data_IF_765384039643
#
_entry.id   IF_765384039643
#
_cell.length_a   1.000
_cell.length_b   1.000
_cell.length_c   1.000
_cell.angle_alpha   90.00
_cell.angle_beta   90.00
_cell.angle_gamma   90.00
#
_symmetry.space_group_name_H-M   'P 1'
#
loop_
_entity.id
_entity.type
_entity.pdbx_description
1 polymer ?
#
# COMPACT_ATOMS: atom_id res chain seq x y z
N UNK A 1 7.16 -21.19 19.08
CA UNK A 1 6.46 -20.45 19.14
C UNK A 1 5.23 -20.20 20.37
N UNK A 2 4.99 -19.27 21.43
CA UNK A 2 4.36 -19.56 22.58
C UNK A 2 3.12 -20.02 22.91
N UNK A 3 2.35 -19.99 21.67
CA UNK A 3 1.15 -20.56 21.42
C UNK A 3 0.75 -20.29 19.74
N UNK A 4 -0.31 -21.46 19.52
CA UNK A 4 -0.88 -21.28 18.02
C UNK A 4 -1.29 -20.27 17.32
N UNK A 5 -1.82 -18.77 18.03
CA UNK A 5 -1.67 -17.66 17.16
C UNK A 5 -0.48 -16.95 16.66
N UNK A 6 0.46 -17.60 16.83
CA UNK A 6 2.02 -17.31 15.98
C UNK A 6 2.79 -18.42 15.30
N UNK A 7 3.26 -17.66 14.23
CA UNK A 7 3.87 -18.81 13.12
C UNK A 7 5.55 -18.43 13.36
N UNK A 8 6.63 -19.89 12.99
CA UNK A 8 7.64 -19.46 13.21
C UNK A 8 7.96 -19.38 12.01
N UNK A 9 8.55 -18.03 11.78
CA UNK A 9 9.52 -17.64 10.89
C UNK A 9 10.51 -17.11 10.80
N UNK A 10 11.65 -17.45 9.80
CA UNK A 10 12.76 -17.73 9.95
C UNK A 10 13.34 -17.30 11.53
N UNK A 11 13.00 -18.85 12.48
CA UNK A 11 13.48 -18.75 13.91
C UNK A 11 12.92 -17.47 15.02
N UNK A 12 12.08 -16.78 14.48
CA UNK A 12 11.05 -15.40 15.21
C UNK A 12 9.91 -16.17 15.08
N UNK A 13 9.26 -15.53 16.18
CA UNK A 13 7.68 -15.89 16.18
C UNK A 13 6.71 -14.71 16.10
N UNK A 14 6.11 -15.00 15.13
CA UNK A 14 5.44 -13.68 14.06
C UNK A 14 4.08 -14.48 14.54
N UNK A 15 3.12 -13.36 14.53
CA UNK A 15 2.00 -12.94 14.77
C UNK A 15 1.26 -13.90 13.60
N UNK A 16 0.45 -14.93 13.45
CA UNK A 16 -0.06 -15.72 12.26
C UNK A 16 -1.15 -14.50 11.47
N UNK A 17 -1.51 -13.32 11.84
CA UNK A 17 -2.10 -12.17 11.33
C UNK A 17 -1.14 -11.55 10.50
N UNK A 18 0.17 -11.36 11.14
CA UNK A 18 1.07 -10.71 10.34
C UNK A 18 1.91 -11.21 9.72
N UNK A 19 2.29 -12.67 9.40
CA UNK A 19 3.24 -13.89 8.63
C UNK A 19 2.76 -13.38 7.45
N UNK A 20 3.75 -12.76 6.23
CA UNK A 20 3.65 -12.86 4.67
C UNK A 20 5.04 -13.35 4.42
N UNK A 21 4.92 -14.77 3.67
CA UNK A 21 5.91 -15.61 3.70
C UNK A 21 6.87 -15.71 4.60
N UNK A 22 8.18 -15.46 4.83
CA UNK A 22 9.08 -15.46 5.80
C UNK A 22 8.90 -14.24 6.47
N UNK A 23 8.53 -13.61 6.29
CA UNK A 23 8.66 -12.14 6.77
C UNK A 23 7.14 -11.50 7.84
N UNK A 24 7.66 -10.82 9.14
CA UNK A 24 6.70 -10.35 10.05
C UNK A 24 6.70 -9.32 9.68
N UNK A 25 5.25 -8.84 9.37
CA UNK A 25 4.80 -7.22 9.11
C UNK A 25 4.41 -7.02 10.55
N UNK A 26 4.45 -5.87 10.03
CA UNK A 26 4.31 -4.74 11.30
C UNK A 26 2.32 -4.92 11.70
N UNK A 27 2.35 -3.97 12.94
CA UNK A 27 0.73 -3.89 13.58
C UNK A 27 0.60 -2.83 12.34
N UNK A 28 -0.54 -2.81 11.65
CA UNK A 28 -1.66 -1.86 10.31
C UNK A 28 -0.74 -1.84 9.01
N UNK A 29 0.18 -3.28 8.95
CA UNK A 29 0.21 -3.79 7.53
C UNK A 29 -0.66 -4.84 7.39
N UNK A 30 -0.40 -5.11 6.10
CA UNK A 30 -0.93 -6.58 5.73
C UNK A 30 -0.04 -7.20 4.87
N UNK A 31 -0.72 -8.61 4.40
CA UNK A 31 0.44 -9.71 3.13
C UNK A 31 -0.08 -8.88 2.13
N UNK A 32 0.58 -8.60 1.13
CA UNK A 32 0.03 -8.74 -0.44
C UNK A 32 1.30 -9.17 -1.26
N UNK A 33 1.18 -10.05 -1.67
CA UNK A 33 1.96 -11.10 -3.06
C UNK A 33 3.07 -11.10 -2.20
N UNK A 34 3.22 -11.51 -1.04
CA UNK A 34 4.48 -11.60 -0.42
C UNK A 34 5.15 -10.35 0.14
N UNK A 35 5.04 -9.48 0.07
CA UNK A 35 5.22 -8.15 0.78
C UNK A 35 4.16 -7.57 2.06
N UNK A 36 4.82 -6.65 2.89
CA UNK A 36 4.16 -6.09 3.73
C UNK A 36 3.73 -4.81 3.47
N UNK A 37 2.93 -4.87 3.34
CA UNK A 37 1.93 -3.20 2.71
C UNK A 37 1.06 -2.76 3.66
N UNK A 38 1.25 -1.34 3.93
CA UNK A 38 0.47 -0.42 4.57
C UNK A 38 -1.06 -0.08 4.17
N UNK A 39 -2.08 -0.54 5.36
CA UNK A 39 -3.47 -0.39 4.68
C UNK A 39 -3.55 0.69 4.06
N UNK A 40 -3.65 1.60 4.27
CA UNK A 40 -3.40 2.89 3.96
C UNK A 40 -2.94 2.82 2.05
N UNK A 41 -1.37 2.38 1.79
CA UNK A 41 -1.20 1.89 0.41
C UNK A 41 -1.91 0.85 -0.19
N UNK A 42 -2.41 -0.18 0.36
CA UNK A 42 -2.97 -1.35 -0.62
C UNK A 42 -4.13 -0.42 -1.11
N UNK A 43 -3.75 -1.28 -2.39
CA UNK A 43 -4.50 -0.94 -3.80
C UNK A 43 -5.02 -2.49 -4.43
N UNK A 44 -6.26 -2.76 -3.95
CA UNK A 44 -6.59 -4.70 -4.25
C UNK A 44 -5.61 -5.63 -3.47
N UNK A 45 -4.64 -6.36 -4.76
CA UNK A 45 -3.71 -7.25 -4.72
C UNK A 45 -2.19 -6.48 -5.14
N UNK A 46 -1.71 -5.26 -4.76
CA UNK A 46 -0.94 -4.25 -5.31
C UNK A 46 -0.70 -3.40 -3.67
N UNK A 47 0.28 -3.22 -3.65
CA UNK A 47 0.84 -2.36 -2.56
C UNK A 47 1.49 -1.12 -2.93
N UNK A 48 0.67 0.22 -2.96
CA UNK A 48 1.52 1.32 -3.93
C UNK A 48 2.63 2.19 -3.06
N UNK A 49 3.44 2.60 -4.22
CA UNK A 49 4.99 2.97 -3.60
C UNK A 49 4.67 4.26 -2.79
N UNK A 50 5.51 5.00 -2.15
CA UNK A 50 5.75 6.23 -1.43
C UNK A 50 5.51 7.29 -2.27
N UNK A 51 4.61 7.29 -1.68
CA UNK A 51 4.38 8.84 -2.42
C UNK A 51 3.05 9.02 -3.22
N UNK A 52 2.28 7.53 -3.81
CA UNK A 52 1.22 7.39 -4.56
C UNK A 52 -0.05 6.48 -3.63
N UNK A 53 -1.24 6.98 -3.85
CA UNK A 53 -2.48 6.50 -3.83
C UNK A 53 -3.18 5.66 -4.55
N UNK A 54 -3.98 4.65 -3.83
CA UNK A 54 -4.79 3.80 -4.31
C UNK A 54 -5.82 4.26 -4.96
N UNK A 55 -5.98 4.63 -6.35
CA UNK A 55 -7.55 5.38 -7.25
C UNK A 55 -7.88 4.06 -8.00
N UNK A 56 -9.20 3.71 -8.09
CA UNK A 56 -9.73 2.97 -8.77
C UNK A 56 -9.06 1.47 -9.14
N UNK A 57 -8.51 0.89 -8.22
CA UNK A 57 -7.26 -0.28 -7.95
C UNK A 57 -6.33 -0.29 -9.09
N UNK A 58 -5.32 0.87 -8.85
CA UNK A 58 -4.25 1.73 -9.68
C UNK A 58 -3.86 2.47 -8.88
N UNK A 59 -2.29 2.50 -8.64
CA UNK A 59 -1.68 3.31 -7.92
C UNK A 59 -1.03 4.60 -8.63
N UNK A 60 -1.67 5.52 -8.46
CA UNK A 60 -1.56 7.10 -9.24
C UNK A 60 -0.56 7.76 -8.07
N UNK A 61 0.22 8.77 -8.96
CA UNK A 61 0.84 9.85 -8.12
C UNK A 61 0.24 10.87 -8.06
N UNK A 62 -1.12 11.39 -6.90
CA UNK A 62 -2.37 12.22 -7.28
C UNK A 62 -0.56 13.72 -7.40
N UNK A 63 0.74 14.02 -7.28
CA UNK A 63 0.88 14.97 -7.22
C UNK A 63 1.34 15.33 -8.83
N UNK A 64 1.43 14.42 -9.57
CA UNK A 64 1.72 14.34 -11.12
C UNK A 64 1.24 13.61 -11.74
N UNK A 65 0.00 13.10 -11.24
CA UNK A 65 -0.96 12.75 -12.78
C UNK A 65 -2.18 13.79 -13.10
N UNK A 66 -2.21 14.33 -14.21
CA UNK A 66 -3.14 15.30 -14.63
C UNK A 66 -4.82 14.82 -14.16
N UNK A 67 -5.34 13.52 -14.57
CA UNK A 67 -6.27 12.76 -14.88
C UNK A 67 -6.75 12.83 -13.11
N UNK A 68 -5.80 13.01 -11.92
CA UNK A 68 -5.82 12.32 -10.54
C UNK A 68 -5.32 13.44 -9.48
N UNK A 69 -5.10 15.02 -9.92
CA UNK A 69 -4.47 15.66 -9.38
C UNK A 69 -5.07 16.69 -8.04
N UNK A 70 -4.25 16.17 -7.13
CA UNK A 70 -4.80 16.63 -5.54
C UNK A 70 -5.72 15.10 -5.41
N UNK A 71 -6.48 14.50 -5.70
CA UNK A 71 -7.57 13.34 -5.48
C UNK A 71 -7.92 12.51 -6.31
N UNK A 72 -8.20 11.36 -6.05
CA UNK A 72 -8.43 10.29 -7.52
C UNK A 72 -10.00 11.10 -8.38
N UNK A 73 -9.50 11.04 -9.46
CA UNK A 73 -10.80 11.51 -10.47
C UNK A 73 -10.57 12.90 -10.36
N UNK A 74 -9.88 13.68 -10.28
CA UNK A 74 -9.71 15.36 -10.17
C UNK A 74 -8.52 15.42 -11.55
N UNK A 75 -9.24 15.39 -12.50
CA UNK A 75 -8.52 16.46 -13.41
C UNK A 75 -8.23 17.38 -13.71
N UNK A 76 -6.97 17.98 -14.08
CA UNK A 76 -6.33 19.03 -14.44
C UNK A 76 -7.65 19.85 -15.35
N UNK A 77 -7.59 20.98 -15.40
CA UNK A 77 -8.38 21.68 -16.86
C UNK A 77 -7.16 21.30 -18.19
N UNK A 78 -7.89 21.41 -19.06
CA UNK A 78 -7.49 21.50 -20.12
C UNK A 78 -6.28 22.62 -20.57
N UNK A 79 -5.23 21.77 -21.05
CA UNK A 79 -4.08 22.51 -21.20
C UNK A 79 -3.03 22.73 -19.37
N UNK A 80 -3.05 22.16 -18.56
CA UNK A 80 -3.10 22.69 -16.99
C UNK A 80 -2.11 21.35 -17.20
N UNK A 81 -0.88 21.34 -15.76
CA UNK A 81 0.25 20.49 -15.23
C UNK A 81 -0.41 20.03 -14.24
N UNK A 82 -0.62 18.93 -13.42
CA UNK A 82 -0.46 18.62 -11.74
C UNK A 82 0.52 19.11 -11.14
N UNK A 83 0.21 20.32 -10.49
CA UNK A 83 2.05 20.65 -9.86
C UNK A 83 1.51 20.12 -8.17
N UNK A 84 1.95 19.04 -7.90
CA UNK A 84 2.04 19.37 -5.98
C UNK A 84 0.72 19.04 -5.63
N UNK A 85 0.06 18.63 -6.60
CA UNK A 85 -1.61 17.99 -6.30
C UNK A 85 -2.55 19.21 -6.53
N UNK A 86 -2.41 20.21 -6.94
CA UNK A 86 -2.94 21.29 -7.50
C UNK A 86 -2.54 21.95 -8.85
#
# INVERSE_FOLDING_TARGET
CPDEKYKCLGGTCCLSKLACGTSCCEDGQECVNGQCCDKSKKCCNNCCADGQTCCNKNCIDANSDSKNCGSCGSACAAGETCQNGT
#
